data_IF_919679546939
#
_entry.id   IF_919679546939
#
_cell.length_a   1.000
_cell.length_b   1.000
_cell.length_c   1.000
_cell.angle_alpha   90.00
_cell.angle_beta   90.00
_cell.angle_gamma   90.00
#
_symmetry.space_group_name_H-M   'P 1'
#
loop_
_entity.id
_entity.type
_entity.pdbx_description
1 polymer ?
#
# COMPACT_ATOMS: atom_id res chain seq x y z
N UNK A 1 65.15 -5.74 24.27
CA UNK A 1 65.11 -7.22 25.37
C UNK A 1 64.69 -6.79 26.28
N UNK A 2 63.77 -7.22 27.15
CA UNK A 2 63.03 -7.74 27.90
C UNK A 2 61.60 -8.76 27.93
N UNK A 3 61.96 -9.60 28.29
CA UNK A 3 60.78 -10.76 28.22
C UNK A 3 59.59 -10.68 28.81
N UNK A 4 58.79 -11.09 28.16
CA UNK A 4 57.26 -11.65 28.84
C UNK A 4 58.15 -11.94 30.21
N UNK A 5 57.02 -12.24 31.69
CA UNK A 5 57.01 -13.19 32.74
C UNK A 5 55.27 -13.52 32.36
N UNK A 6 54.49 -14.34 32.39
CA UNK A 6 53.43 -14.39 32.78
C UNK A 6 53.47 -15.55 33.64
N UNK A 7 52.53 -15.12 34.73
CA UNK A 7 52.62 -16.01 35.85
C UNK A 7 51.72 -15.44 36.85
N UNK A 8 50.80 -14.78 36.78
CA UNK A 8 49.46 -14.43 37.72
C UNK A 8 48.39 -14.21 37.34
N UNK A 9 48.03 -15.41 36.01
CA UNK A 9 46.99 -16.37 35.53
C UNK A 9 46.03 -17.04 36.17
N UNK A 10 46.78 -17.86 37.55
CA UNK A 10 46.13 -18.83 37.42
C UNK A 10 46.08 -19.11 39.35
N UNK A 11 45.74 -18.18 39.87
CA UNK A 11 45.13 -17.72 41.63
C UNK A 11 44.22 -17.80 42.46
N UNK A 12 43.42 -16.62 41.32
CA UNK A 12 42.30 -16.28 41.73
C UNK A 12 40.87 -16.71 41.17
N UNK A 13 41.41 -18.05 40.82
CA UNK A 13 39.96 -18.86 39.81
C UNK A 13 38.87 -19.84 40.83
N UNK A 14 39.55 -19.81 42.19
CA UNK A 14 39.39 -21.34 42.99
C UNK A 14 38.49 -20.89 44.53
N UNK A 15 37.76 -19.42 44.60
CA UNK A 15 37.14 -19.82 46.09
C UNK A 15 35.78 -19.29 46.39
N UNK A 16 34.98 -19.18 45.47
CA UNK A 16 33.98 -19.54 45.93
C UNK A 16 33.02 -20.51 44.93
N UNK A 17 32.63 -21.35 45.44
CA UNK A 17 31.88 -22.79 45.24
C UNK A 17 31.18 -22.66 46.71
N UNK A 18 30.48 -21.55 46.66
CA UNK A 18 28.87 -22.02 48.05
C UNK A 18 28.25 -21.07 47.50
N UNK A 19 27.11 -21.05 46.60
CA UNK A 19 25.91 -20.53 46.46
C UNK A 19 25.21 -21.35 45.79
N UNK A 20 24.40 -22.68 46.46
CA UNK A 20 23.41 -23.18 46.04
C UNK A 20 22.38 -21.69 45.71
N UNK A 21 22.68 -21.74 44.40
CA UNK A 21 21.32 -20.74 43.90
C UNK A 21 20.13 -21.39 43.41
N UNK A 22 19.37 -21.17 43.93
CA UNK A 22 17.94 -21.97 43.02
C UNK A 22 17.86 -22.27 41.46
N UNK A 23 18.32 -23.04 40.77
CA UNK A 23 18.38 -23.41 39.34
C UNK A 23 16.69 -23.52 38.93
N UNK A 24 16.24 -22.16 38.88
CA UNK A 24 14.64 -22.09 38.48
C UNK A 24 14.54 -22.60 37.37
N UNK A 25 14.15 -24.33 36.99
CA UNK A 25 13.93 -24.96 35.89
C UNK A 25 13.17 -24.21 35.27
N UNK A 26 13.79 -23.50 34.31
CA UNK A 26 12.30 -23.37 32.81
C UNK A 26 11.88 -24.09 32.55
N UNK A 27 10.81 -24.23 33.06
CA UNK A 27 10.35 -25.51 31.81
C UNK A 27 10.25 -24.99 30.38
N UNK A 28 11.11 -26.35 30.11
CA UNK A 28 12.10 -26.81 28.61
C UNK A 28 10.28 -26.43 27.46
N UNK A 29 8.75 -26.51 28.09
CA UNK A 29 8.16 -26.41 27.08
C UNK A 29 7.42 -24.79 26.79
N UNK A 30 7.98 -23.91 27.63
CA UNK A 30 7.59 -22.58 27.08
C UNK A 30 8.30 -22.16 26.08
N UNK A 31 9.24 -22.71 25.69
CA UNK A 31 10.29 -22.97 24.63
C UNK A 31 9.24 -23.00 23.06
N UNK A 32 8.86 -24.24 22.68
CA UNK A 32 8.01 -24.36 21.67
C UNK A 32 6.60 -23.54 21.53
N UNK A 33 5.77 -23.15 22.96
CA UNK A 33 4.51 -22.96 23.01
C UNK A 33 4.64 -20.80 22.32
N UNK A 34 6.54 -20.76 22.76
CA UNK A 34 6.44 -19.03 22.47
C UNK A 34 6.94 -19.13 21.15
N UNK A 35 7.01 -20.46 20.83
CA UNK A 35 7.32 -20.19 18.50
C UNK A 35 6.36 -20.31 17.89
N UNK A 36 5.56 -21.42 18.82
CA UNK A 36 4.11 -21.31 18.04
C UNK A 36 3.14 -20.61 17.59
N UNK A 37 3.04 -19.37 19.42
CA UNK A 37 2.65 -17.90 18.81
C UNK A 37 3.11 -17.08 18.44
N UNK A 38 4.52 -17.31 18.14
CA UNK A 38 5.21 -16.19 17.30
C UNK A 38 4.72 -16.41 15.80
N UNK A 39 5.07 -17.84 15.54
CA UNK A 39 4.50 -18.83 14.17
C UNK A 39 3.36 -17.68 13.98
N UNK A 40 2.11 -17.98 14.68
CA UNK A 40 0.81 -17.78 14.39
C UNK A 40 0.56 -16.43 14.37
N UNK A 41 1.63 -15.84 15.27
CA UNK A 41 1.33 -13.93 14.97
C UNK A 41 2.02 -13.33 13.36
N UNK A 42 3.04 -14.13 13.08
CA UNK A 42 3.72 -13.55 11.79
C UNK A 42 2.59 -14.23 11.00
N UNK A 43 2.33 -15.42 11.10
CA UNK A 43 1.11 -15.96 9.80
C UNK A 43 -0.36 -14.89 9.90
N UNK A 44 -0.68 -14.96 10.64
CA UNK A 44 -1.76 -13.70 11.06
C UNK A 44 -1.42 -12.28 10.42
N UNK A 45 -0.43 -11.55 10.61
CA UNK A 45 0.43 -10.15 10.30
C UNK A 45 0.61 -10.66 9.13
N UNK A 46 0.95 -11.93 8.09
CA UNK A 46 1.17 -11.92 6.77
C UNK A 46 -0.36 -11.73 6.17
N UNK A 47 -1.48 -13.01 7.10
CA UNK A 47 -2.75 -12.74 6.77
C UNK A 47 -3.14 -10.77 6.02
N UNK A 48 -3.00 -10.80 7.37
CA UNK A 48 -3.38 -9.26 7.55
C UNK A 48 -3.13 -8.08 6.74
N UNK A 49 -1.82 -8.25 6.46
CA UNK A 49 -1.24 -7.06 5.43
C UNK A 49 -1.51 -7.90 4.28
N UNK A 50 -2.02 -9.00 3.41
CA UNK A 50 -2.07 -9.50 2.33
C UNK A 50 -3.83 -9.46 1.87
N UNK A 51 -4.83 -9.91 2.95
CA UNK A 51 -6.19 -9.52 3.34
C UNK A 51 -6.07 -8.17 3.73
N UNK A 52 -6.39 -7.45 2.95
CA UNK A 52 -6.99 -6.34 3.37
C UNK A 52 -8.28 -6.41 3.54
N UNK A 53 -8.90 -5.31 4.71
CA UNK A 53 -10.19 -5.19 5.42
C UNK A 53 -11.00 -6.58 5.33
N UNK A 54 -11.47 -7.13 6.21
CA UNK A 54 -12.63 -7.93 6.18
C UNK A 54 -13.88 -7.38 6.91
N UNK A 55 -13.84 -5.69 7.21
CA UNK A 55 -15.09 -4.82 7.01
C UNK A 55 -15.66 -5.09 6.11
N UNK A 56 -16.58 -5.48 5.96
CA UNK A 56 -17.65 -5.42 5.16
C UNK A 56 -17.69 -3.54 4.63
N UNK A 57 -17.45 -3.42 3.62
CA UNK A 57 -17.31 -2.37 3.17
C UNK A 57 -18.46 -2.13 2.58
N UNK A 58 -19.69 -1.44 3.01
CA UNK A 58 -21.05 -1.11 2.45
C UNK A 58 -20.05 -0.74 0.99
N UNK A 59 -20.61 -1.30 -0.12
CA UNK A 59 -20.12 -1.32 -2.08
C UNK A 59 -20.92 0.11 -1.94
N UNK A 60 -19.33 1.26 -2.11
CA UNK A 60 -19.58 2.87 -2.51
C UNK A 60 -19.84 2.79 -3.78
N UNK A 61 -21.06 3.02 -3.87
CA UNK A 61 -21.08 3.09 -5.83
C UNK A 61 -20.51 3.79 -6.05
N UNK A 62 -19.57 3.10 -7.61
CA UNK A 62 -18.82 3.49 -7.84
C UNK A 62 -19.25 5.31 -8.62
N UNK A 63 -20.53 4.92 -9.04
CA UNK A 63 -20.72 6.68 -9.61
C UNK A 63 -20.90 7.88 -8.35
N UNK A 64 -21.06 7.59 -7.59
CA UNK A 64 -20.14 8.33 -6.28
C UNK A 64 -19.10 8.96 -5.74
N UNK A 65 -18.67 7.91 -6.31
CA UNK A 65 -16.95 8.90 -7.02
C UNK A 65 -16.15 9.43 -7.66
N UNK A 66 -17.08 8.73 -8.96
CA UNK A 66 -17.15 9.90 -10.09
C UNK A 66 -18.08 9.25 -11.14
N UNK A 67 -18.78 10.37 -11.78
CA UNK A 67 -20.23 10.67 -12.78
C UNK A 67 -19.81 9.47 -13.57
N UNK A 68 -18.44 9.47 -14.32
CA UNK A 68 -18.15 8.65 -15.64
C UNK A 68 -18.23 7.25 -15.42
N UNK A 69 -18.43 6.74 -14.04
CA UNK A 69 -18.53 5.15 -13.76
C UNK A 69 -20.48 4.71 -13.98
N UNK A 70 -21.05 6.52 -14.16
CA UNK A 70 -22.20 5.35 -14.76
C UNK A 70 -22.78 5.36 -15.62
N UNK A 71 -21.86 5.96 -16.82
CA UNK A 71 -21.76 5.44 -18.45
C UNK A 71 -21.39 3.91 -18.40
N UNK A 72 -21.93 3.64 -19.64
CA UNK A 72 -21.68 2.36 -20.41
C UNK A 72 -19.98 2.27 -21.07
N UNK A 73 -19.22 1.56 -20.17
CA UNK A 73 -17.89 0.86 -20.95
C UNK A 73 -17.98 1.49 -22.20
N UNK A 74 -16.54 1.86 -22.97
CA UNK A 74 -16.60 2.22 -24.41
C UNK A 74 -15.13 0.86 -24.56
N UNK A 75 -14.58 1.36 -25.93
CA UNK A 75 -13.53 1.05 -26.60
C UNK A 75 -12.18 1.53 -25.60
N UNK A 76 -12.53 2.96 -25.39
CA UNK A 76 -11.43 3.34 -25.39
C UNK A 76 -11.41 3.70 -24.23
N UNK A 77 -12.25 2.94 -23.33
CA UNK A 77 -11.99 2.66 -21.77
C UNK A 77 -11.29 1.60 -21.25
N UNK A 78 -11.35 0.92 -22.41
CA UNK A 78 -10.95 -0.79 -21.97
C UNK A 78 -9.53 -1.10 -21.62
N UNK A 79 -8.61 -1.00 -20.89
CA UNK A 79 -7.56 -1.44 -20.52
C UNK A 79 -7.39 -3.15 -20.83
N UNK A 80 -5.89 -3.64 -21.78
CA UNK A 80 -5.81 -5.09 -21.85
C UNK A 80 -5.20 -5.51 -20.28
N UNK A 81 -5.18 -7.20 -20.71
CA UNK A 81 -4.35 -7.62 -19.68
C UNK A 81 -3.22 -7.21 -19.10
N UNK A 82 -2.16 -6.89 -19.89
CA UNK A 82 -0.86 -6.33 -20.31
C UNK A 82 -0.75 -5.14 -19.48
N UNK A 83 -1.52 -4.22 -20.09
CA UNK A 83 -1.46 -2.51 -19.23
C UNK A 83 -1.61 -2.82 -18.20
N UNK A 84 -2.77 -3.93 -17.67
CA UNK A 84 -3.14 -4.05 -15.94
C UNK A 84 -2.50 -4.78 -14.87
N UNK A 85 -1.38 -5.04 -15.90
CA UNK A 85 -0.32 -6.65 -15.26
C UNK A 85 -1.34 -6.97 -13.48
N UNK A 86 -0.20 -6.95 -12.62
CA UNK A 86 -0.48 -7.48 -11.45
C UNK A 86 -1.33 -6.12 -10.51
N UNK A 87 -2.06 -5.29 -11.00
CA UNK A 87 -2.82 -4.12 -10.58
C UNK A 87 -4.17 -4.83 -10.08
N UNK A 88 -4.45 -4.15 -8.79
CA UNK A 88 -5.39 -4.59 -8.11
C UNK A 88 -7.07 -3.36 -8.43
N UNK A 89 -7.30 -3.50 -9.76
CA UNK A 89 -8.27 -2.54 -9.94
C UNK A 89 -9.73 -3.51 -10.69
N UNK A 90 -10.53 -2.85 -10.61
CA UNK A 90 -11.61 -3.69 -11.58
C UNK A 90 -11.85 -3.12 -13.16
N UNK A 91 -11.44 -4.20 -13.89
CA UNK A 91 -11.67 -3.82 -15.36
C UNK A 91 -12.37 -3.65 -15.66
N UNK A 92 -13.96 -3.62 -15.29
CA UNK A 92 -15.08 -3.19 -15.95
C UNK A 92 -15.46 -1.94 -15.45
N UNK A 93 -14.72 -1.29 -14.48
CA UNK A 93 -14.87 -0.19 -13.85
C UNK A 93 -13.88 0.96 -15.10
N UNK A 94 -13.05 0.23 -15.38
CA UNK A 94 -12.42 1.73 -15.94
C UNK A 94 -12.62 2.53 -17.09
N UNK A 95 -12.13 4.17 -16.72
CA UNK A 95 -12.82 4.55 -17.65
C UNK A 95 -11.35 5.63 -17.80
N UNK A 96 -11.62 6.19 -19.18
CA UNK A 96 -10.55 7.11 -19.81
C UNK A 96 -10.78 8.44 -19.28
N UNK A 97 -9.84 8.80 -18.94
CA UNK A 97 -10.31 10.79 -18.16
C UNK A 97 -9.44 11.40 -19.19
N UNK A 98 -8.20 11.62 -19.57
CA UNK A 98 -7.12 12.03 -20.47
C UNK A 98 -6.05 11.35 -20.93
N UNK A 99 -5.45 12.34 -21.65
CA UNK A 99 -4.14 12.18 -21.79
C UNK A 99 -3.36 12.90 -21.53
N UNK A 100 -1.75 12.92 -20.98
CA UNK A 100 -0.88 14.30 -20.63
C UNK A 100 -0.08 13.80 -21.04
N UNK A 101 1.76 14.97 -21.20
CA UNK A 101 2.65 14.63 -21.20
C UNK A 101 3.29 13.16 -20.43
N UNK A 102 2.71 12.55 -19.03
CA UNK A 102 3.09 11.69 -18.79
C UNK A 102 2.49 10.17 -19.24
N UNK A 103 1.25 10.25 -20.09
CA UNK A 103 0.91 9.18 -20.69
C UNK A 103 -0.93 9.46 -20.54
N UNK A 104 -1.40 8.06 -20.76
CA UNK A 104 -3.11 8.09 -20.85
C UNK A 104 -2.95 7.33 -19.27
N UNK A 105 -4.43 8.18 -19.04
CA UNK A 105 -4.81 7.97 -17.51
C UNK A 105 -6.14 7.34 -17.63
N UNK A 106 -6.48 6.44 -16.41
CA UNK A 106 -7.74 5.81 -16.66
C UNK A 106 -8.45 6.02 -15.06
N UNK A 107 -9.58 5.92 -14.15
CA UNK A 107 -9.98 5.71 -13.69
C UNK A 107 -10.47 4.28 -13.43
N UNK A 108 -10.30 4.25 -12.37
CA UNK A 108 -10.80 2.81 -12.01
C UNK A 108 -11.12 2.44 -10.60
N UNK A 109 -12.14 1.38 -10.15
CA UNK A 109 -12.05 1.05 -8.75
C UNK A 109 -11.22 -0.16 -8.09
N UNK A 110 -10.15 -0.16 -7.37
CA UNK A 110 -9.99 -0.87 -6.47
C UNK A 110 -10.25 -1.67 -6.18
N UNK A 111 -9.91 -2.88 -6.07
CA UNK A 111 -10.60 -4.39 -5.15
C UNK A 111 -10.97 -3.78 -3.67
N UNK A 112 -10.15 -2.90 -2.78
CA UNK A 112 -10.97 -2.43 -1.48
C UNK A 112 -11.99 -0.99 -1.84
N UNK A 113 -12.93 -1.08 -3.29
CA UNK A 113 -13.82 0.44 -3.60
C UNK A 113 -12.58 1.81 -3.57
N UNK A 114 -11.73 1.88 -3.80
CA UNK A 114 -10.96 3.03 -3.55
C UNK A 114 -10.95 3.30 -4.91
N UNK A 115 -10.72 5.12 -5.23
CA UNK A 115 -10.87 5.81 -6.28
C UNK A 115 -9.38 5.70 -6.83
N UNK A 116 -9.18 4.54 -7.49
CA UNK A 116 -7.92 4.80 -8.39
C UNK A 116 -7.83 5.24 -10.06
N UNK A 117 -6.38 5.57 -9.72
CA UNK A 117 -5.83 6.38 -11.43
C UNK A 117 -4.95 5.46 -11.88
N UNK A 118 -5.14 4.69 -13.01
CA UNK A 118 -3.86 4.13 -13.54
C UNK A 118 -3.43 4.88 -14.65
N UNK A 119 -2.34 4.96 -14.85
CA UNK A 119 -1.39 5.75 -15.89
C UNK A 119 -0.59 4.48 -16.42
N UNK A 120 -1.22 4.83 -17.86
CA UNK A 120 -0.09 3.68 -18.80
C UNK A 120 0.51 4.99 -19.84
N UNK A 121 2.08 4.28 -19.82
CA UNK A 121 3.08 5.13 -20.13
C UNK A 121 3.41 4.07 -21.33
N UNK A 122 3.89 4.82 -22.79
CA UNK A 122 4.49 3.53 -23.58
C UNK A 122 5.94 3.06 -23.21
N UNK A 123 6.48 2.19 -23.48
CA UNK A 123 7.13 1.11 -23.32
C UNK A 123 7.74 1.08 -21.19
N UNK A 124 6.82 1.56 -20.63
CA UNK A 124 6.60 1.29 -19.14
C UNK A 124 5.70 0.33 -18.53
N UNK A 125 5.90 0.08 -17.11
CA UNK A 125 5.02 -0.86 -16.18
C UNK A 125 3.90 0.62 -15.98
N UNK A 126 2.34 0.35 -15.98
CA UNK A 126 1.28 1.25 -16.19
C UNK A 126 1.44 1.41 -14.31
N UNK A 127 1.37 2.47 -13.86
CA UNK A 127 1.17 3.25 -12.52
C UNK A 127 0.06 2.93 -12.24
N UNK A 128 -0.65 3.22 -10.18
CA UNK A 128 -1.39 3.22 -9.92
C UNK A 128 -1.55 3.71 -8.39
N UNK A 129 -2.24 5.17 -9.04
CA UNK A 129 -2.18 5.96 -7.74
C UNK A 129 -3.73 5.77 -7.08
N UNK A 130 -4.21 5.90 -5.66
CA UNK A 130 -5.53 5.51 -5.33
C UNK A 130 -5.85 6.23 -4.15
N UNK A 131 -6.94 6.74 -3.90
CA UNK A 131 -6.95 7.66 -2.70
C UNK A 131 -8.44 6.52 -2.04
N UNK A 132 -8.75 6.79 -0.35
CA UNK A 132 -9.99 6.28 0.04
C UNK A 132 -11.29 6.29 -0.23
N UNK A 133 -12.49 5.43 -0.55
CA UNK A 133 -13.44 5.85 -1.01
C UNK A 133 -14.17 6.49 -0.46
N UNK A 134 -14.05 7.51 -0.65
CA UNK A 134 -14.78 9.29 0.00
C UNK A 134 -15.70 9.82 -0.96
N UNK A 135 -16.50 10.64 -0.70
CA UNK A 135 -17.04 11.42 -1.72
C UNK A 135 -16.24 12.77 -1.92
N UNK A 136 -15.55 13.12 -1.50
CA UNK A 136 -14.59 14.09 -1.41
C UNK A 136 -12.97 13.64 -1.42
N UNK A 137 -12.76 12.54 -1.90
CA UNK A 137 -11.59 11.90 -2.33
C UNK A 137 -10.53 12.48 -3.61
N UNK A 138 -9.36 12.11 -3.80
CA UNK A 138 -8.76 13.35 -4.38
C UNK A 138 -7.59 12.32 -4.57
N UNK A 139 -7.42 11.96 -6.16
CA UNK A 139 -6.03 11.06 -6.79
C UNK A 139 -5.00 12.47 -7.17
N UNK A 140 -3.91 12.68 -6.53
CA UNK A 140 -3.31 13.76 -7.47
C UNK A 140 -2.12 12.26 -7.89
N UNK A 141 -1.93 12.59 -9.43
CA UNK A 141 -0.70 11.41 -9.89
C UNK A 141 0.02 12.75 -10.28
N UNK A 142 0.98 12.55 -10.00
CA UNK A 142 2.39 13.85 -9.56
C UNK A 142 1.71 15.27 -9.34
N UNK A 143 2.27 16.35 -10.30
CA UNK A 143 2.02 17.43 -10.43
C UNK A 143 1.45 17.59 -11.53
N UNK A 144 0.67 16.88 -12.76
CA UNK A 144 -0.22 17.05 -13.54
C UNK A 144 -1.38 16.56 -14.02
N UNK A 145 -2.12 15.94 -12.93
CA UNK A 145 -3.14 15.56 -13.08
C UNK A 145 -4.01 15.00 -11.14
N UNK A 146 -4.97 16.09 -11.61
CA UNK A 146 -5.62 16.09 -10.13
C UNK A 146 -7.00 15.04 -10.70
N UNK A 147 -8.00 14.02 -9.91
CA UNK A 147 -9.00 13.59 -10.05
C UNK A 147 -9.04 13.98 -8.69
N UNK A 148 -10.64 14.49 -8.70
CA UNK A 148 -11.64 14.88 -7.60
C UNK A 148 -12.71 13.92 -7.88
N UNK A 149 -13.29 13.06 -6.45
CA UNK A 149 -14.62 13.18 -6.19
C UNK A 149 -15.40 13.94 -6.36
N UNK A 150 -16.63 13.06 -6.96
CA UNK A 150 -17.97 14.42 -7.09
C UNK A 150 -18.92 15.48 -6.06
N UNK A 151 -18.16 15.07 -5.25
CA UNK A 151 -18.57 16.48 -3.71
C UNK A 151 -17.09 16.56 -3.14
N UNK A 152 -15.72 16.79 -3.72
CA UNK A 152 -14.32 17.15 -3.65
C UNK A 152 -14.48 18.15 -4.11
N UNK A 153 -13.67 19.06 -3.38
CA UNK A 153 -13.30 20.42 -3.68
C UNK A 153 -12.50 20.58 -4.95
N UNK A 154 -12.74 21.44 -6.03
CA UNK A 154 -12.06 22.02 -7.07
C UNK A 154 -10.84 22.28 -6.91
N UNK A 155 -9.38 22.08 -7.43
CA UNK A 155 -8.71 22.98 -7.70
C UNK A 155 -9.08 24.64 -7.34
N UNK A 156 -7.72 25.55 -7.30
CA UNK A 156 -8.02 26.59 -7.14
C UNK A 156 -7.67 27.36 -8.33
N UNK A 157 -8.70 27.80 -9.39
CA UNK A 157 -7.94 28.60 -10.74
C UNK A 157 -6.85 29.49 -10.76
N UNK A 158 -6.67 29.91 -9.74
CA UNK A 158 -4.74 30.64 -9.38
C UNK A 158 -4.04 29.53 -9.32
N UNK A 159 -3.83 28.20 -9.42
CA UNK A 159 -3.28 27.97 -8.96
C UNK A 159 -2.40 26.69 -10.36
N UNK A 160 -2.89 27.17 -11.61
CA UNK A 160 -2.39 26.48 -12.90
C UNK A 160 -3.26 25.64 -13.31
N UNK A 161 -3.91 24.75 -12.51
CA UNK A 161 -4.86 23.63 -12.65
C UNK A 161 -6.08 24.24 -13.68
N UNK A 162 -6.38 23.28 -14.94
CA UNK A 162 -7.34 22.96 -15.61
C UNK A 162 -7.66 22.19 -15.82
N UNK A 163 -9.44 22.31 -15.81
CA UNK A 163 -10.21 21.17 -16.10
C UNK A 163 -10.43 20.62 -17.12
N UNK A 164 -10.16 19.41 -17.59
CA UNK A 164 -9.23 18.93 -18.87
C UNK A 164 -11.34 17.46 -18.85
N UNK A 165 -12.11 17.94 -17.52
CA UNK A 165 -13.47 16.85 -18.36
C UNK A 165 -14.11 16.83 -16.47
N UNK A 166 -15.26 16.26 -16.74
CA UNK A 166 -16.00 16.22 -15.04
C UNK A 166 -15.10 15.83 -14.10
N UNK A 167 -14.94 16.67 -12.78
CA UNK A 167 -13.56 16.07 -11.94
C UNK A 167 -12.08 16.07 -12.09
N UNK A 168 -11.73 16.23 -13.49
CA UNK A 168 -10.61 15.81 -13.64
C UNK A 168 -9.59 17.08 -14.19
N UNK A 169 -8.90 17.46 -13.72
CA UNK A 169 -7.74 18.54 -13.62
C UNK A 169 -6.33 18.19 -13.74
N UNK A 170 -5.79 19.11 -15.46
CA UNK A 170 -4.63 18.87 -15.17
C UNK A 170 -3.64 19.97 -15.07
N UNK A 171 -2.56 20.31 -14.96
CA UNK A 171 -1.66 21.37 -14.97
C UNK A 171 -0.59 20.87 -15.84
N UNK A 172 -0.19 21.48 -16.91
CA UNK A 172 0.61 21.30 -17.93
C UNK A 172 1.75 22.86 -17.50
#
# INVERSE_FOLDING_TARGET
MTTFDDTDLFSETFHDFRSVGTARRRPALVTPVVLVAAALLVAAGFVFARGGSLLADTPVDASMLLPQFAAQQTSQDRLTSDELGDLRVDRQTTRFLTETSTGRHYAAVGSAGSLCVVTVQPGELSALTCAPPTPTARVAVDDTLLVVASSGPAPAAASGWREAGPDVFVND
#
